data_IF_165269443994
#
_entry.id   IF_165269443994
#
_cell.length_a   1.000
_cell.length_b   1.000
_cell.length_c   1.000
_cell.angle_alpha   90.00
_cell.angle_beta   90.00
_cell.angle_gamma   90.00
#
_symmetry.space_group_name_H-M   'P 1'
#
loop_
_entity.id
_entity.type
_entity.pdbx_description
1 polymer ?
#
# COMPACT_ATOMS: atom_id res chain seq x y z
N UNK A 1 -18.44 1.99 9.39
CA UNK A 1 -17.72 0.84 8.65
C UNK A 1 -18.45 0.16 6.80
N UNK A 2 -19.06 -0.25 7.32
CA UNK A 2 -20.06 -0.99 5.67
C UNK A 2 -20.39 0.16 5.05
N UNK A 3 -21.19 1.34 5.57
CA UNK A 3 -21.24 2.25 4.60
C UNK A 3 -20.11 3.16 3.95
N UNK A 4 -19.08 3.19 4.90
CA UNK A 4 -17.96 4.22 4.62
C UNK A 4 -17.37 3.41 3.39
N UNK A 5 -16.89 2.22 3.96
CA UNK A 5 -16.34 1.15 2.74
C UNK A 5 -17.41 1.15 1.01
N UNK A 6 -18.70 1.14 1.18
CA UNK A 6 -19.30 0.91 0.29
C UNK A 6 -19.18 2.52 -0.44
N UNK A 7 -19.36 3.39 0.09
CA UNK A 7 -18.90 4.80 -0.17
C UNK A 7 -17.77 4.92 -0.81
N UNK A 8 -16.54 4.42 -0.12
CA UNK A 8 -15.15 4.79 -1.27
C UNK A 8 -15.14 3.67 -2.29
N UNK A 9 -15.87 2.84 -2.08
CA UNK A 9 -16.03 1.82 -3.61
C UNK A 9 -16.52 2.38 -4.77
N UNK A 10 -17.87 3.37 -4.03
CA UNK A 10 -18.61 4.09 -5.37
C UNK A 10 -17.63 5.01 -5.62
N UNK A 11 -17.17 5.90 -5.06
CA UNK A 11 -16.22 6.97 -5.57
C UNK A 11 -15.14 6.44 -6.37
N UNK A 12 -14.13 5.43 -5.72
CA UNK A 12 -12.99 5.01 -6.41
C UNK A 12 -13.24 3.95 -7.79
N UNK A 13 -14.25 3.36 -7.93
CA UNK A 13 -14.51 2.48 -9.37
C UNK A 13 -14.61 0.55 -8.85
N UNK A 14 -14.89 -0.24 -9.15
CA UNK A 14 -14.23 -1.46 -9.38
C UNK A 14 -13.14 -1.41 -9.73
N UNK A 15 -11.82 -0.98 -10.64
CA UNK A 15 -10.91 -1.17 -10.96
C UNK A 15 -9.89 -0.71 -10.13
N UNK A 16 -10.50 -0.36 -8.68
CA UNK A 16 -9.08 0.03 -7.98
C UNK A 16 -9.06 -0.82 -6.75
N UNK A 17 -8.28 -1.82 -6.21
CA UNK A 17 -8.48 -2.16 -4.63
C UNK A 17 -8.22 -1.19 -3.77
N UNK A 18 -9.13 -1.49 -2.94
CA UNK A 18 -8.82 -0.80 -1.58
C UNK A 18 -8.54 -1.67 -0.14
N UNK A 19 -7.29 -1.32 0.27
CA UNK A 19 -6.88 -1.90 1.13
C UNK A 19 -6.75 -1.18 2.28
N UNK A 20 -7.25 -2.00 3.34
CA UNK A 20 -8.07 -1.05 4.75
C UNK A 20 -6.78 -1.84 5.54
N UNK A 21 -5.99 -0.42 6.12
CA UNK A 21 -4.80 -0.05 6.94
C UNK A 21 -5.47 -0.79 8.19
N UNK A 22 -5.10 -1.47 8.29
CA UNK A 22 -5.46 -2.36 10.21
C UNK A 22 -4.66 -1.42 11.66
N UNK A 23 -3.37 -1.12 11.03
CA UNK A 23 -2.21 -0.88 11.73
C UNK A 23 -2.77 -0.68 13.13
N UNK A 24 -3.96 0.09 13.98
CA UNK A 24 -4.39 0.20 15.08
C UNK A 24 -5.78 -0.29 15.52
N UNK A 25 -6.04 -1.12 14.47
CA UNK A 25 -7.28 -2.17 14.62
C UNK A 25 -6.93 -3.35 15.52
N UNK A 26 -7.35 -3.68 16.63
CA UNK A 26 -7.30 -4.89 17.76
C UNK A 26 -7.47 -5.85 16.94
N UNK A 27 -7.19 -7.28 17.20
CA UNK A 27 -7.27 -8.80 16.60
C UNK A 27 -8.70 -8.69 16.81
N UNK A 28 -9.05 -8.66 17.53
CA UNK A 28 -11.06 -8.73 18.38
C UNK A 28 -12.06 -7.99 17.16
N UNK A 29 -11.67 -6.46 16.70
CA UNK A 29 -11.93 -5.54 16.16
C UNK A 29 -12.27 -5.98 14.32
N UNK A 30 -11.20 -7.03 14.10
CA UNK A 30 -11.57 -7.19 13.00
C UNK A 30 -12.47 -8.09 12.20
N UNK A 31 -13.03 -8.56 12.98
CA UNK A 31 -14.37 -9.16 12.41
C UNK A 31 -15.30 -8.52 11.71
N UNK A 32 -15.22 -7.30 12.38
CA UNK A 32 -16.20 -6.09 11.54
C UNK A 32 -15.95 -5.64 10.39
N UNK A 33 -14.37 -5.85 9.75
CA UNK A 33 -14.00 -5.55 8.49
C UNK A 33 -14.45 -6.38 7.81
N UNK A 34 -14.48 -8.09 8.01
CA UNK A 34 -14.82 -9.14 7.57
C UNK A 34 -16.71 -9.02 6.99
N UNK A 35 -17.68 -8.64 8.04
CA UNK A 35 -18.69 -8.01 8.04
C UNK A 35 -18.57 -6.77 7.39
N UNK A 36 -17.63 -6.16 7.23
CA UNK A 36 -18.42 -4.82 6.23
C UNK A 36 -17.70 -5.00 4.77
N UNK A 37 -17.29 -6.26 4.49
CA UNK A 37 -17.03 -6.64 3.41
C UNK A 37 -15.61 -6.44 2.57
N UNK A 38 -14.96 -5.85 3.89
CA UNK A 38 -13.84 -5.59 3.09
C UNK A 38 -12.76 -6.86 2.93
N UNK A 39 -12.16 -7.10 2.01
CA UNK A 39 -11.08 -8.26 1.21
C UNK A 39 -9.59 -8.10 1.94
N UNK A 40 -9.41 -6.78 1.17
CA UNK A 40 -7.64 -6.53 1.57
C UNK A 40 -7.88 -5.89 2.92
N UNK A 41 -6.95 -6.53 3.28
CA UNK A 41 -5.90 -5.79 4.84
C UNK A 41 -4.80 -5.57 4.82
N UNK A 42 -4.22 -4.19 5.10
CA UNK A 42 -2.57 -4.04 5.22
C UNK A 42 -2.15 -3.48 6.56
N UNK A 43 -1.35 -4.48 6.80
CA UNK A 43 -0.27 -4.43 7.91
C UNK A 43 1.15 -3.56 8.04
N UNK A 44 1.29 -2.71 9.02
CA UNK A 44 2.81 -2.05 8.98
C UNK A 44 3.48 -2.68 9.74
N UNK A 45 3.61 -3.72 10.88
CA UNK A 45 4.27 -4.66 11.46
C UNK A 45 4.20 -6.11 11.14
N UNK A 46 5.20 -6.99 11.08
CA UNK A 46 5.37 -8.19 10.88
C UNK A 46 4.71 -9.04 12.14
N UNK A 47 4.82 -8.49 13.14
CA UNK A 47 4.38 -9.31 14.45
C UNK A 47 2.86 -9.13 14.39
N UNK A 48 2.20 -8.35 14.22
CA UNK A 48 1.03 -7.73 13.77
C UNK A 48 0.30 -8.69 12.59
N UNK A 49 0.57 -8.23 11.98
CA UNK A 49 0.80 -9.68 10.71
C UNK A 49 0.39 -10.82 11.46
N UNK A 50 1.52 -11.65 11.83
CA UNK A 50 1.72 -12.73 12.06
C UNK A 50 0.22 -13.12 12.87
N UNK A 51 -0.07 -12.27 14.03
CA UNK A 51 -0.75 -12.44 15.34
C UNK A 51 -2.59 -12.33 14.57
N UNK A 52 -2.70 -10.98 13.95
CA UNK A 52 -4.05 -11.08 12.95
C UNK A 52 -4.12 -12.25 12.24
N UNK A 53 -3.25 -12.66 11.27
CA UNK A 53 -3.36 -14.37 10.31
C UNK A 53 -3.34 -14.92 10.62
N UNK A 54 -3.45 -15.33 12.38
CA UNK A 54 -2.73 -16.73 13.11
C UNK A 54 -4.70 -16.71 13.43
N UNK A 55 -5.40 -15.53 13.37
CA UNK A 55 -6.48 -15.66 14.13
C UNK A 55 -7.44 -15.93 12.76
N UNK A 56 -7.08 -15.09 11.52
CA UNK A 56 -8.22 -14.81 10.83
C UNK A 56 -7.83 -15.70 9.48
N UNK A 57 -6.50 -15.81 9.16
CA UNK A 57 -6.18 -16.73 8.03
C UNK A 57 -6.60 -16.40 6.34
N UNK A 58 -7.27 -17.25 5.83
CA UNK A 58 -7.65 -16.72 4.38
C UNK A 58 -8.93 -15.48 4.68
N UNK A 59 -9.74 -15.41 5.75
CA UNK A 59 -10.65 -14.55 5.54
C UNK A 59 -10.18 -13.09 4.88
N UNK A 60 -9.16 -13.16 5.11
CA UNK A 60 -8.65 -11.40 4.49
C UNK A 60 -7.25 -11.62 3.42
N UNK A 61 -7.54 -11.39 2.40
CA UNK A 61 -6.02 -10.92 1.38
C UNK A 61 -5.14 -9.90 2.38
N UNK A 62 -3.97 -10.51 2.45
CA UNK A 62 -3.03 -9.95 3.17
C UNK A 62 -2.10 -8.91 2.61
N UNK A 63 -1.99 -7.69 2.68
CA UNK A 63 -0.69 -7.05 2.01
C UNK A 63 0.15 -6.16 3.43
N UNK A 64 1.51 -6.27 3.08
CA UNK A 64 2.33 -5.90 3.72
C UNK A 64 2.73 -4.00 3.33
N UNK A 65 1.98 -3.08 4.43
CA UNK A 65 2.43 -1.63 3.62
C UNK A 65 3.21 -0.78 4.56
N UNK A 66 3.76 -1.33 5.56
CA UNK A 66 4.60 -0.96 6.60
C UNK A 66 6.20 -0.96 5.96
N UNK A 67 7.17 -0.31 6.53
CA UNK A 67 8.83 -0.19 6.10
C UNK A 67 9.27 -2.02 6.25
N UNK A 68 9.81 -2.95 5.37
CA UNK A 68 10.40 -3.51 5.17
C UNK A 68 11.39 -4.30 5.89
N UNK A 69 11.47 -4.38 6.71
CA UNK A 69 13.10 -4.37 7.29
C UNK A 69 13.46 -6.30 7.06
N UNK A 70 14.94 -6.26 6.23
CA UNK A 70 15.40 -7.64 5.27
C UNK A 70 14.83 -8.69 6.43
N UNK A 71 14.98 -8.74 7.95
CA UNK A 71 14.94 -9.90 8.83
C UNK A 71 13.35 -10.36 8.91
N UNK A 72 12.43 -9.62 8.43
CA UNK A 72 11.03 -9.79 9.11
C UNK A 72 10.44 -10.39 6.97
N UNK A 73 11.14 -10.27 6.42
CA UNK A 73 10.94 -10.97 4.73
C UNK A 73 10.19 -12.32 4.78
N UNK A 74 10.67 -12.95 5.54
CA UNK A 74 10.20 -14.51 6.14
C UNK A 74 8.73 -14.60 7.01
N UNK A 75 8.54 -13.73 7.80
CA UNK A 75 7.32 -14.08 8.02
C UNK A 75 6.13 -13.03 7.06
N UNK A 76 6.80 -12.51 5.86
CA UNK A 76 5.71 -11.43 4.86
C UNK A 76 5.67 -12.65 4.11
N UNK A 77 6.66 -13.07 3.63
CA UNK A 77 6.54 -13.94 2.35
C UNK A 77 5.70 -15.28 2.73
N UNK A 78 5.44 -15.34 3.88
CA UNK A 78 4.11 -16.73 4.33
C UNK A 78 2.86 -16.41 4.33
N UNK A 79 2.44 -14.88 4.49
CA UNK A 79 1.23 -14.32 4.82
C UNK A 79 1.15 -13.13 3.63
N UNK A 80 1.71 -13.01 3.34
CA UNK A 80 1.53 -11.57 2.22
C UNK A 80 1.15 -12.31 0.42
N UNK A 81 0.06 -11.61 -0.08
CA UNK A 81 0.08 -11.42 -1.03
C UNK A 81 0.85 -10.60 -2.21
N UNK A 82 1.10 -9.47 -1.30
CA UNK A 82 1.98 -7.89 -2.04
C UNK A 82 2.25 -7.27 -0.80
N UNK A 83 3.87 -6.92 -1.13
CA UNK A 83 4.05 -5.59 -0.49
C UNK A 83 4.74 -4.90 -1.28
N UNK A 84 4.17 -3.69 -0.79
CA UNK A 84 3.84 -2.02 -1.14
C UNK A 84 4.77 -1.30 -1.01
N UNK A 85 6.08 -1.62 0.16
CA UNK A 85 6.95 -0.80 0.31
C UNK A 85 8.28 -1.19 0.33
N UNK A 86 8.70 -1.73 -0.65
CA UNK A 86 10.09 -2.38 -1.18
C UNK A 86 11.08 -1.28 -1.55
N UNK A 87 12.00 -0.61 -0.66
CA UNK A 87 12.66 0.25 -0.82
C UNK A 87 14.22 0.28 -0.54
N UNK A 88 14.94 -1.52 -0.21
CA UNK A 88 16.04 -1.58 -0.18
C UNK A 88 16.22 -2.97 -0.62
N UNK A 89 17.16 -3.28 -1.32
CA UNK A 89 18.28 -3.99 -2.21
C UNK A 89 18.17 -5.50 -1.15
N UNK A 90 18.53 -5.48 0.16
CA UNK A 90 18.57 -6.43 1.39
C UNK A 90 17.39 -7.08 1.68
N UNK A 91 16.33 -6.25 1.43
CA UNK A 91 14.54 -6.77 1.21
C UNK A 91 14.06 -7.27 0.04
N UNK A 92 14.54 -6.92 -1.27
CA UNK A 92 14.49 -7.53 -2.04
C UNK A 92 15.03 -8.82 -2.68
N UNK A 93 16.31 -8.69 -1.97
CA UNK A 93 17.11 -9.75 -1.96
C UNK A 93 16.62 -11.31 -1.46
N UNK A 94 15.38 -11.13 -0.53
CA UNK A 94 14.96 -11.97 0.86
C UNK A 94 13.30 -12.40 0.45
N UNK A 95 12.84 -11.24 -0.36
CA UNK A 95 11.38 -11.35 -0.70
C UNK A 95 11.17 -11.95 -1.70
N UNK A 96 10.04 -13.18 -2.01
CA UNK A 96 9.67 -14.34 -2.84
C UNK A 96 8.33 -13.59 -3.38
N UNK A 97 7.25 -13.17 -2.43
CA UNK A 97 6.22 -12.14 -2.72
C UNK A 97 5.94 -11.32 -3.31
N UNK A 98 5.21 -10.54 -4.62
CA UNK A 98 4.97 -10.22 -5.49
C UNK A 98 5.19 -8.33 -4.34
N UNK A 99 6.09 -7.56 -5.17
CA UNK A 99 6.15 -6.52 -4.48
C UNK A 99 6.23 -4.91 -5.29
N UNK A 100 5.56 -4.11 -5.02
CA UNK A 100 5.67 -2.28 -6.07
C UNK A 100 6.82 -2.11 -4.97
N UNK A 101 7.75 -1.52 -5.47
CA UNK A 101 8.44 -0.46 -5.29
C UNK A 101 8.37 1.26 -4.56
N UNK A 102 9.01 1.43 -3.23
CA UNK A 102 8.03 2.97 -2.80
C UNK A 102 9.12 3.32 -3.37
N UNK A 103 8.69 4.61 -4.24
CA UNK A 103 9.48 6.03 -4.73
C UNK A 103 9.17 7.03 -3.81
N UNK A 104 10.25 7.55 -3.67
CA UNK A 104 10.69 9.03 -2.73
C UNK A 104 10.56 10.16 -3.94
N UNK A 105 9.01 10.93 -3.94
CA UNK A 105 9.24 11.70 -4.61
C UNK A 105 9.04 13.10 -4.40
N UNK A 106 9.06 13.27 -2.79
CA UNK A 106 8.96 14.22 -1.82
C UNK A 106 10.25 14.98 -2.13
N UNK A 107 11.36 14.58 -2.28
CA UNK A 107 12.84 15.00 -2.06
C UNK A 107 13.54 15.06 -0.53
N UNK A 108 12.39 14.37 0.57
CA UNK A 108 12.73 14.60 2.21
C UNK A 108 13.94 13.40 2.67
N UNK A 109 14.97 13.59 2.88
CA UNK A 109 15.78 12.67 3.18
C UNK A 109 15.33 11.94 4.45
N UNK A 110 14.49 12.40 5.16
CA UNK A 110 13.72 11.41 6.36
C UNK A 110 12.70 10.06 5.84
N UNK A 111 12.05 10.60 4.65
CA UNK A 111 11.09 9.79 4.13
C UNK A 111 11.95 8.56 3.21
N UNK A 112 10.90 7.18 3.66
CA UNK A 112 11.57 5.77 2.73
C UNK A 112 11.11 5.91 1.90
N UNK A 113 11.60 5.05 0.46
CA UNK A 113 11.54 4.47 -1.07
C UNK A 113 12.83 5.07 -1.75
N UNK A 114 13.04 4.71 -2.91
CA UNK A 114 14.14 4.40 -3.93
C UNK A 114 13.97 6.34 -4.35
N UNK A 115 15.39 6.77 -4.22
CA UNK A 115 15.17 7.64 -5.16
C UNK A 115 14.90 7.43 -6.83
N UNK A 116 14.05 8.75 -7.59
CA UNK A 116 13.73 8.32 -8.76
C UNK A 116 14.88 7.84 -9.84
N UNK A 117 15.82 8.59 -9.58
CA UNK A 117 17.09 8.53 -10.38
C UNK A 117 17.74 7.00 -10.19
N UNK A 118 17.57 6.41 -9.20
CA UNK A 118 17.77 5.29 -8.40
C UNK A 118 16.98 3.93 -9.05
N UNK A 119 15.74 4.11 -9.64
CA UNK A 119 14.39 3.78 -9.66
C UNK A 119 14.97 2.40 -10.64
N UNK A 120 15.54 2.48 -11.77
CA UNK A 120 16.13 2.01 -13.37
C UNK A 120 16.80 0.99 -12.91
N UNK A 121 17.78 1.14 -11.97
CA UNK A 121 18.85 0.30 -11.48
C UNK A 121 18.43 -0.62 -10.30
N UNK A 122 17.58 -0.44 -9.72
CA UNK A 122 16.98 -1.25 -8.43
C UNK A 122 15.88 -2.35 -9.38
N UNK A 123 15.29 -1.94 -10.74
CA UNK A 123 14.37 -2.62 -11.09
C UNK A 123 14.75 -3.76 -11.61
N UNK A 124 16.77 -3.55 -12.54
CA UNK A 124 17.38 -4.58 -12.58
C UNK A 124 17.33 -6.01 -11.87
N UNK A 125 17.37 -5.14 -10.42
CA UNK A 125 17.22 -6.13 -8.97
C UNK A 125 16.30 -6.68 -8.78
N UNK A 126 15.40 -6.54 -9.09
CA UNK A 126 13.80 -7.25 -8.52
C UNK A 126 12.69 -7.16 -9.46
N UNK A 127 12.18 -7.71 -10.20
CA UNK A 127 10.83 -7.94 -10.67
C UNK A 127 9.66 -7.44 -10.33
N UNK A 128 9.51 -5.84 -10.01
CA UNK A 128 8.84 -5.55 -9.64
C UNK A 128 7.23 -4.88 -10.20
N UNK A 129 5.98 -5.27 -9.72
CA UNK A 129 4.82 -5.62 -10.56
C UNK A 129 4.43 -3.92 -10.45
N UNK A 130 4.67 -2.51 -10.16
CA UNK A 130 4.18 -1.44 -9.88
C UNK A 130 5.10 -0.95 -9.05
N UNK A 131 4.44 0.45 -8.86
CA UNK A 131 5.26 1.55 -7.89
C UNK A 131 4.56 2.15 -6.50
N UNK A 132 4.94 2.66 -5.66
CA UNK A 132 4.22 2.87 -4.07
C UNK A 132 4.69 4.45 -4.46
N UNK A 133 4.00 5.38 -3.31
CA UNK A 133 4.60 6.42 -3.20
C UNK A 133 3.65 7.24 -1.89
N UNK A 134 4.44 7.55 -0.95
CA UNK A 134 3.21 8.31 0.07
C UNK A 134 3.83 10.23 0.20
N UNK A 135 3.36 10.93 -0.75
CA UNK A 135 3.22 12.11 -0.65
C UNK A 135 3.51 12.92 0.88
N UNK A 136 3.98 13.81 1.00
CA UNK A 136 3.75 14.89 2.26
C UNK A 136 2.64 15.26 3.01
N UNK A 137 2.27 15.12 4.34
CA UNK A 137 0.76 15.07 4.61
C UNK A 137 0.59 16.21 5.01
N UNK A 138 -0.93 16.17 4.31
CA UNK A 138 -1.18 17.99 3.58
C UNK A 138 -2.85 17.76 4.42
N UNK A 139 -3.67 18.95 4.45
CA UNK A 139 -4.68 18.86 5.11
C UNK A 139 -5.54 19.42 3.14
N UNK A 140 -4.64 19.73 2.13
CA UNK A 140 -5.29 19.74 1.14
C UNK A 140 -4.63 18.32 -0.05
N UNK A 141 -5.54 17.45 -0.44
CA UNK A 141 -6.14 16.57 -1.41
C UNK A 141 -5.31 17.08 -2.54
N UNK A 142 -5.51 18.21 -3.16
CA UNK A 142 -5.04 18.13 -4.27
C UNK A 142 -3.31 18.79 -4.32
N UNK A 143 -2.71 18.84 -3.25
CA UNK A 143 -1.48 19.01 -3.45
C UNK A 143 -0.66 17.82 -3.26
N UNK A 144 -1.20 16.62 -3.09
CA UNK A 144 -0.64 15.16 -3.50
C UNK A 144 -0.71 14.89 -5.12
N UNK A 145 -1.37 15.35 -5.56
CA UNK A 145 -2.29 15.15 -7.28
C UNK A 145 -0.53 15.36 -7.89
N UNK A 146 0.31 16.27 -8.05
CA UNK A 146 1.72 16.45 -8.70
C UNK A 146 3.17 15.30 -8.26
N UNK A 147 2.47 14.36 -7.05
CA UNK A 147 3.25 13.25 -6.66
C UNK A 147 2.79 12.58 -7.57
N UNK A 148 1.14 12.13 -7.38
CA UNK A 148 0.66 10.82 -8.28
C UNK A 148 0.71 10.88 -9.41
N UNK A 149 0.73 11.99 -10.39
CA UNK A 149 1.25 12.13 -11.50
C UNK A 149 2.94 11.75 -11.95
N UNK A 150 3.23 12.07 -11.08
CA UNK A 150 4.82 11.71 -11.27
C UNK A 150 4.89 10.20 -11.07
N UNK A 151 3.98 9.47 -9.88
CA UNK A 151 4.25 8.26 -10.06
C UNK A 151 3.94 7.52 -11.19
N UNK A 152 2.79 8.18 -11.89
CA UNK A 152 1.99 7.13 -12.75
C UNK A 152 3.33 7.35 -14.40
N UNK A 153 3.61 8.62 -14.32
CA UNK A 153 5.06 8.91 -15.61
C UNK A 153 6.00 7.82 -15.31
N UNK A 154 6.37 7.51 -13.83
CA UNK A 154 7.47 6.47 -13.60
C UNK A 154 7.27 5.53 -14.08
N UNK A 155 6.37 4.73 -13.47
CA UNK A 155 5.61 3.46 -13.97
C UNK A 155 5.24 2.95 -15.54
N UNK A 156 4.94 4.21 -16.24
CA UNK A 156 4.50 4.11 -17.51
C UNK A 156 6.14 3.98 -18.10
N UNK A 157 7.20 4.59 -17.75
CA UNK A 157 8.07 5.05 -18.30
C UNK A 157 9.01 3.43 -18.29
N UNK A 158 8.51 2.66 -17.35
CA UNK A 158 9.07 1.12 -16.94
C UNK A 158 8.39 0.29 -17.44
N UNK A 159 7.11 0.40 -17.78
CA UNK A 159 6.12 -0.76 -18.31
C UNK A 159 5.41 -1.32 -17.29
N UNK A 160 5.28 -0.85 -15.95
CA UNK A 160 4.71 -1.10 -14.69
C UNK A 160 3.15 -0.74 -14.72
N UNK A 161 2.45 -1.09 -13.77
CA UNK A 161 1.02 -1.23 -14.21
C UNK A 161 0.32 -0.54 -12.62
N UNK A 162 1.02 -1.09 -11.90
CA UNK A 162 0.38 -1.30 -10.68
C UNK A 162 0.81 0.14 -9.83
N UNK A 163 -0.13 0.80 -9.32
CA UNK A 163 0.17 1.91 -8.64
C UNK A 163 -0.54 2.14 -7.32
N UNK A 164 -0.30 2.02 -6.03
CA UNK A 164 -0.54 1.88 -4.79
C UNK A 164 -0.13 3.36 -4.24
N UNK A 165 -1.00 4.33 -4.12
CA UNK A 165 -0.80 5.83 -3.62
C UNK A 165 -2.49 6.13 -3.18
N UNK A 166 -2.61 6.91 -2.44
CA UNK A 166 -3.72 7.79 -1.78
C UNK A 166 -4.32 7.20 -0.91
N UNK A 167 -4.17 7.75 0.80
CA UNK A 167 -4.77 7.45 1.96
C UNK A 167 -5.99 8.29 2.02
N UNK A 168 -6.38 8.13 3.26
CA UNK A 168 -7.73 8.34 3.60
C UNK A 168 -8.35 9.76 3.30
N UNK A 169 -6.52 10.74 2.81
CA UNK A 169 -6.75 12.29 2.71
C UNK A 169 -7.65 12.47 1.52
N UNK A 170 -6.66 12.06 0.78
CA UNK A 170 -6.47 12.34 -1.03
C UNK A 170 -6.92 10.50 -2.12
N UNK A 171 -7.69 9.89 -1.22
CA UNK A 171 -7.58 8.57 -2.29
C UNK A 171 -8.17 9.26 -3.39
N UNK A 172 -9.27 9.66 -3.44
CA UNK A 172 -9.76 10.17 -4.54
C UNK A 172 -9.11 10.84 -5.87
N UNK A 173 -8.52 11.98 -5.35
CA UNK A 173 -7.17 12.34 -6.21
C UNK A 173 -6.49 11.21 -6.63
N UNK A 174 -5.91 10.47 -5.52
CA UNK A 174 -4.82 9.15 -6.30
C UNK A 174 -6.09 8.27 -7.11
N UNK A 175 -7.33 8.10 -7.17
CA UNK A 175 -7.94 7.39 -8.15
C UNK A 175 -8.22 7.77 -9.93
N UNK A 176 -8.05 9.47 -9.66
CA UNK A 176 -8.55 10.06 -10.88
C UNK A 176 -6.89 10.34 -11.48
N UNK A 177 -5.80 9.82 -10.79
CA UNK A 177 -4.64 9.88 -11.23
C UNK A 177 -4.04 8.49 -11.69
N UNK A 178 -4.83 7.15 -11.46
CA UNK A 178 -5.20 6.43 -11.96
C UNK A 178 -4.50 4.89 -10.89
N UNK A 179 -4.77 5.30 -9.75
CA UNK A 179 -4.31 4.36 -8.53
C UNK A 179 -5.41 2.80 -9.09
N UNK A 180 -4.55 1.79 -8.98
CA UNK A 180 -4.59 0.45 -8.69
C UNK A 180 -5.16 -0.43 -7.64
N UNK A 181 -4.24 0.15 -6.84
CA UNK A 181 -4.62 0.26 -5.04
C UNK A 181 -4.63 1.78 -4.23
N UNK A 182 -5.67 1.63 -3.44
CA UNK A 182 -5.21 2.77 -2.62
C UNK A 182 -5.46 2.00 -0.98
N UNK A 183 -5.05 2.97 -0.35
CA UNK A 183 -4.48 2.49 1.73
C UNK A 183 -5.00 3.52 2.64
N UNK A 184 -6.43 3.12 3.26
CA UNK A 184 -7.28 4.02 3.53
C UNK A 184 -7.55 3.22 5.02
N UNK A 185 -7.65 4.10 5.97
CA UNK A 185 -7.77 3.87 7.51
C UNK A 185 -9.25 4.84 7.90
N UNK A 186 -8.54 5.82 8.59
CA UNK A 186 -9.31 6.38 9.38
C UNK A 186 -10.62 6.84 8.70
N UNK A 187 -11.01 7.42 7.09
CA UNK A 187 -11.81 7.33 6.56
C UNK A 187 -12.92 6.24 6.79
N UNK A 188 -12.21 4.69 6.41
CA UNK A 188 -12.90 3.56 6.89
C UNK A 188 -13.92 3.50 8.18
N UNK A 189 -12.81 3.53 9.44
CA UNK A 189 -13.34 3.88 10.79
C UNK A 189 -14.09 5.21 11.36
N UNK A 190 -14.14 6.12 10.47
CA UNK A 190 -14.88 6.78 11.10
C UNK A 190 -16.71 6.45 11.34
N UNK A 191 -16.95 7.66 12.42
CA UNK A 191 -18.54 6.80 12.73
C UNK A 191 -19.75 8.09 11.56
#
# INVERSE_FOLDING_TARGET
MRANYAHIREEVGEGVTIVAATKYVSVADMSALAEAGVEVVGENRAQDLERKHAEYGDAFRWHFIGHLQSNKAKAVNRICELVHSLDSESAARKLTVPALVEVNLSGEASKSGIEPDDLARFLELYEARGLMTMPPETDDAEASRPYFTRLRELAEAHGLRELSMGTSQDYRVAAEEGATLIRVGSVLYAE
#
